data_IF_610089316526
#
_entry.id   IF_610089316526
#
_cell.length_a   1.000
_cell.length_b   1.000
_cell.length_c   1.000
_cell.angle_alpha   90.00
_cell.angle_beta   90.00
_cell.angle_gamma   90.00
#
_symmetry.space_group_name_H-M   'P 1'
#
loop_
_entity.id
_entity.type
_entity.pdbx_description
1 polymer ?
#
# COMPACT_ATOMS: atom_id res chain seq x y z
N UNK A 1 -22.40 9.03 -5.89
CA UNK A 1 -21.07 8.94 -4.72
C UNK A 1 -20.99 7.86 -4.03
N UNK A 2 -20.36 6.55 -3.78
CA UNK A 2 -20.17 5.95 -2.88
C UNK A 2 -19.16 5.67 -1.79
N UNK A 3 -19.95 5.59 -0.78
CA UNK A 3 -18.63 5.77 0.45
C UNK A 3 -18.43 4.34 0.87
N UNK A 4 -17.38 3.84 0.69
CA UNK A 4 -16.65 2.66 1.22
C UNK A 4 -15.32 2.90 1.82
N UNK A 5 -15.33 2.60 3.08
CA UNK A 5 -14.40 2.83 4.34
C UNK A 5 -13.75 1.02 4.08
N UNK A 6 -12.06 1.00 3.29
CA UNK A 6 -10.95 0.05 3.59
C UNK A 6 -10.42 -0.11 5.02
N UNK A 7 -11.13 1.13 5.90
CA UNK A 7 -10.33 1.41 6.67
C UNK A 7 -8.23 1.54 7.18
N UNK A 8 -7.66 0.81 6.26
CA UNK A 8 -6.73 0.67 6.59
C UNK A 8 -6.31 -0.80 5.42
N UNK A 9 -4.68 -0.12 4.85
CA UNK A 9 -4.24 -1.13 3.95
C UNK A 9 -3.61 -1.96 4.08
N UNK A 10 -3.24 -2.69 5.72
CA UNK A 10 -2.17 -3.52 6.59
C UNK A 10 -3.40 -4.41 6.78
N UNK A 11 -3.04 -5.36 6.01
CA UNK A 11 -3.98 -6.70 6.29
C UNK A 11 -3.35 -7.22 7.53
N UNK A 12 -2.80 -6.63 8.35
CA UNK A 12 -2.34 -7.16 10.01
C UNK A 12 -3.43 -5.79 10.79
N UNK A 13 -3.23 -4.70 10.59
CA UNK A 13 -4.50 -3.63 11.44
C UNK A 13 -5.88 -3.88 10.89
N UNK A 14 -6.05 -4.36 9.57
CA UNK A 14 -7.39 -5.21 9.23
C UNK A 14 -7.78 -6.46 10.25
N UNK A 15 -7.17 -7.30 10.58
CA UNK A 15 -7.26 -8.82 11.54
C UNK A 15 -7.87 -8.16 12.49
N UNK A 16 -6.46 -7.38 13.11
CA UNK A 16 -6.84 -6.56 14.46
C UNK A 16 -8.50 -6.21 14.61
N UNK A 17 -8.53 -5.27 13.44
CA UNK A 17 -10.02 -4.46 13.60
C UNK A 17 -11.40 -5.66 13.37
N UNK A 18 -11.52 -7.06 12.94
CA UNK A 18 -11.75 -7.85 12.46
C UNK A 18 -12.40 -7.65 10.96
N UNK A 19 -11.57 -6.85 10.47
CA UNK A 19 -11.62 -6.69 8.99
C UNK A 19 -11.41 -8.06 7.93
N UNK A 20 -11.76 -7.91 6.89
CA UNK A 20 -11.14 -8.72 5.75
C UNK A 20 -10.12 -8.01 5.55
N UNK A 21 -9.16 -8.80 4.66
CA UNK A 21 -7.85 -7.91 3.64
C UNK A 21 -8.06 -7.58 2.80
N UNK A 22 -6.93 -6.61 2.40
CA UNK A 22 -7.13 -5.53 1.87
C UNK A 22 -7.39 -5.83 0.05
N UNK A 23 -6.92 -6.85 -0.34
CA UNK A 23 -7.27 -7.70 -1.38
C UNK A 23 -8.67 -7.86 -1.83
N UNK A 24 -9.63 -7.80 -1.08
CA UNK A 24 -11.14 -8.23 -1.21
C UNK A 24 -11.49 -7.05 -1.48
N UNK A 25 -11.36 -5.80 -1.13
CA UNK A 25 -11.44 -4.77 -1.26
C UNK A 25 -11.02 -4.02 -2.81
N UNK A 26 -9.66 -4.58 -3.20
CA UNK A 26 -9.05 -4.13 -4.49
C UNK A 26 -10.30 -5.00 -5.16
N UNK A 27 -10.17 -5.94 -5.48
CA UNK A 27 -11.54 -7.16 -6.09
C UNK A 27 -12.75 -6.08 -6.11
N UNK A 28 -13.41 -5.69 -5.42
CA UNK A 28 -14.59 -4.99 -5.15
C UNK A 28 -14.30 -3.66 -6.29
N UNK A 29 -13.16 -2.80 -6.16
CA UNK A 29 -12.79 -1.94 -6.92
C UNK A 29 -13.30 -2.15 -8.31
N UNK A 30 -12.19 -3.10 -8.55
CA UNK A 30 -12.02 -3.71 -9.80
C UNK A 30 -13.33 -3.52 -10.42
N UNK A 31 -14.22 -4.49 -9.76
CA UNK A 31 -15.33 -5.01 -10.33
C UNK A 31 -16.22 -3.49 -10.32
N UNK A 32 -16.27 -2.97 -9.31
CA UNK A 32 -16.52 -1.48 -9.93
C UNK A 32 -16.90 -0.74 -10.43
N UNK A 33 -15.19 -0.44 -10.90
CA UNK A 33 -14.40 0.21 -11.90
C UNK A 33 -14.71 -0.82 -12.94
N UNK A 34 -15.15 -1.99 -13.64
CA UNK A 34 -15.05 -2.43 -14.66
C UNK A 34 -17.17 -2.02 -14.96
N UNK A 35 -17.71 -2.00 -14.48
CA UNK A 35 -18.99 -1.94 -14.33
C UNK A 35 -19.19 -0.59 -14.87
N UNK A 36 -18.38 0.07 -13.89
CA UNK A 36 -18.76 1.55 -14.44
C UNK A 36 -18.11 2.33 -15.79
N UNK A 37 -17.08 1.59 -15.92
CA UNK A 37 -16.88 1.68 -17.49
C UNK A 37 -17.72 1.32 -18.29
N UNK A 38 -18.02 0.03 -18.20
CA UNK A 38 -19.40 -0.08 -19.55
C UNK A 38 -20.73 0.54 -18.91
N UNK A 39 -20.96 0.74 -17.81
CA UNK A 39 -22.57 1.98 -17.96
C UNK A 39 -21.93 3.38 -18.56
N UNK A 40 -20.78 3.85 -18.98
CA UNK A 40 -20.37 5.39 -18.75
C UNK A 40 -20.55 6.07 -17.43
N UNK A 41 -20.46 5.41 -16.38
CA UNK A 41 -20.95 6.28 -15.31
C UNK A 41 -19.22 6.87 -14.33
N UNK A 42 -19.23 7.78 -13.95
CA UNK A 42 -18.42 8.47 -13.21
C UNK A 42 -17.95 7.58 -12.07
N UNK A 43 -17.30 6.94 -11.53
CA UNK A 43 -17.42 6.14 -10.09
C UNK A 43 -16.29 7.16 -9.15
N UNK A 44 -16.94 7.79 -7.91
CA UNK A 44 -16.12 8.46 -7.15
C UNK A 44 -16.53 7.54 -5.96
N UNK A 45 -15.41 7.62 -5.70
CA UNK A 45 -14.90 6.48 -4.07
C UNK A 45 -13.98 7.00 -3.14
N UNK A 46 -14.36 7.52 -2.30
CA UNK A 46 -13.63 8.35 -0.76
C UNK A 46 -13.90 7.23 0.10
N UNK A 47 -12.43 7.08 0.38
CA UNK A 47 -11.56 6.39 1.62
C UNK A 47 -12.25 6.63 2.76
N UNK A 48 -12.57 5.91 3.71
CA UNK A 48 -12.40 5.96 5.10
C UNK A 48 -11.50 5.48 5.66
N UNK A 49 -10.53 6.42 6.56
CA UNK A 49 -9.13 5.77 7.01
C UNK A 49 -8.86 5.98 8.27
N UNK A 50 -8.47 5.03 9.35
CA UNK A 50 -8.42 5.03 10.46
C UNK A 50 -7.01 4.95 11.26
N UNK A 51 -6.15 5.89 11.51
CA UNK A 51 -4.87 6.08 11.18
C UNK A 51 -4.71 6.17 12.97
N UNK A 52 -3.72 5.66 13.64
CA UNK A 52 -3.07 5.09 14.77
C UNK A 52 -4.08 4.06 15.98
N UNK A 53 -4.65 3.30 15.05
CA UNK A 53 -5.08 1.94 15.86
C UNK A 53 -4.02 0.86 16.37
N UNK A 54 -4.56 0.17 18.07
CA UNK A 54 -3.23 -0.47 18.37
C UNK A 54 -3.68 -1.79 17.50
N UNK A 55 -1.74 -2.08 17.02
CA UNK A 55 -0.98 -2.38 16.58
C UNK A 55 -0.73 -2.13 15.07
N UNK A 56 -1.46 -0.71 14.94
CA UNK A 56 -0.37 0.23 13.70
C UNK A 56 0.53 0.42 14.15
N UNK A 57 2.21 0.33 13.28
CA UNK A 57 2.95 1.39 13.47
C UNK A 57 3.53 1.76 12.43
N UNK A 58 4.56 2.05 12.16
CA UNK A 58 5.36 3.05 10.88
C UNK A 58 5.30 1.94 9.76
N UNK A 59 5.37 0.75 9.46
CA UNK A 59 5.53 -0.33 8.68
C UNK A 59 3.76 -0.33 8.21
N UNK A 60 3.00 -0.59 9.15
CA UNK A 60 1.29 -0.67 8.75
C UNK A 60 0.72 0.75 8.14
N UNK A 61 1.55 2.05 8.60
CA UNK A 61 1.15 3.06 8.29
C UNK A 61 1.58 2.99 7.07
N UNK A 62 2.82 3.22 6.40
CA UNK A 62 3.59 2.83 4.62
C UNK A 62 2.71 2.28 3.61
N UNK A 63 2.29 0.78 4.44
CA UNK A 63 1.58 -0.20 3.71
C UNK A 63 0.15 0.78 3.36
N UNK A 64 -0.61 1.18 4.27
CA UNK A 64 -1.72 1.64 4.34
C UNK A 64 -1.75 2.71 3.09
N UNK A 65 -1.15 3.69 3.43
CA UNK A 65 -0.31 4.63 2.24
C UNK A 65 0.04 3.32 0.63
N UNK A 66 0.20 2.77 0.52
CA UNK A 66 0.80 1.97 -0.83
C UNK A 66 -0.52 1.54 -1.18
N UNK A 67 -1.22 0.74 -0.39
CA UNK A 67 -2.84 0.27 -0.61
C UNK A 67 -3.20 1.81 -1.42
N UNK A 68 -3.03 2.89 -0.81
CA UNK A 68 -3.78 4.03 -1.53
C UNK A 68 -3.50 4.53 -2.99
N UNK A 69 -1.89 4.86 -2.61
CA UNK A 69 -1.31 5.13 -4.18
C UNK A 69 -1.79 3.63 -5.30
N UNK A 70 -1.86 2.53 -5.39
CA UNK A 70 -2.14 1.48 -6.13
C UNK A 70 -3.27 1.62 -6.35
N UNK A 71 -4.20 1.71 -5.82
CA UNK A 71 -5.85 2.21 -6.33
C UNK A 71 -6.24 3.06 -6.61
N UNK A 72 -5.41 4.28 -6.13
CA UNK A 72 -5.53 5.81 -7.05
C UNK A 72 -7.30 5.97 -6.17
N UNK A 73 -6.80 6.15 -4.84
CA UNK A 73 -7.94 6.69 -3.72
C UNK A 73 -7.18 7.61 -2.90
N UNK A 74 -7.97 8.87 -2.91
CA UNK A 74 -7.44 9.97 -2.39
C UNK A 74 -8.09 10.35 -0.69
N UNK A 75 -7.00 9.88 -0.01
CA UNK A 75 -7.49 9.69 1.41
C UNK A 75 -8.03 10.96 2.15
N UNK A 76 -8.69 11.91 1.39
CA UNK A 76 -9.50 13.06 2.39
C UNK A 76 -10.13 12.63 3.52
N UNK A 77 -10.19 11.54 3.90
CA UNK A 77 -11.10 10.95 5.30
C UNK A 77 -10.47 10.49 5.78
N UNK A 78 -9.58 11.35 6.44
CA UNK A 78 -8.70 10.30 7.76
C UNK A 78 -8.86 10.08 9.04
N UNK A 79 -9.25 9.73 9.77
CA UNK A 79 -10.30 9.84 11.23
C UNK A 79 -8.99 9.21 11.83
N UNK A 80 -8.93 9.88 13.09
CA UNK A 80 -7.24 8.93 13.98
C UNK A 80 -8.35 8.19 15.14
N UNK A 81 -7.46 7.10 15.01
CA UNK A 81 -8.46 5.99 16.47
C UNK A 81 -9.11 6.79 17.88
N UNK A 82 -9.71 6.73 18.13
CA UNK A 82 -10.55 6.82 19.76
C UNK A 82 -10.97 6.03 19.90
N UNK A 83 -10.57 5.99 21.20
CA UNK A 83 -10.77 4.34 22.20
C UNK A 83 -12.61 4.31 22.33
N UNK A 84 -13.05 3.67 21.61
CA UNK A 84 -14.72 3.73 21.75
C UNK A 84 -15.12 2.81 22.91
N UNK A 85 -15.58 2.51 24.01
CA UNK A 85 -15.91 1.66 25.47
C UNK A 85 -16.81 0.45 24.50
N UNK A 86 -16.39 -0.67 24.86
CA UNK A 86 -17.40 -1.83 24.71
C UNK A 86 -16.91 -2.58 23.41
N UNK A 87 -15.23 -2.00 22.58
CA UNK A 87 -14.92 -3.22 21.97
C UNK A 87 -13.54 -3.38 21.72
N UNK A 88 -13.42 -4.31 21.28
CA UNK A 88 -12.07 -5.26 21.21
C UNK A 88 -10.71 -4.29 20.98
N UNK A 89 -11.17 -3.23 19.88
CA UNK A 89 -9.73 -2.08 19.63
C UNK A 89 -9.60 -1.33 21.01
N UNK A 90 -10.63 -0.86 21.88
CA UNK A 90 -10.35 -0.08 22.95
C UNK A 90 -9.90 -0.72 23.79
N UNK A 91 -9.96 -2.49 23.86
CA UNK A 91 -9.12 -2.94 25.14
C UNK A 91 -7.54 -3.12 24.44
N UNK A 92 -7.22 -3.72 23.24
CA UNK A 92 -5.75 -3.65 22.64
C UNK A 92 -5.40 -1.92 23.19
N UNK A 93 -6.30 -1.47 23.14
CA UNK A 93 -5.96 0.42 23.38
C UNK A 93 -5.04 0.63 24.90
N UNK A 94 -5.51 -0.25 25.58
CA UNK A 94 -5.79 0.06 27.19
C UNK A 94 -4.40 -1.05 27.72
N UNK A 95 -4.38 -2.35 26.90
CA UNK A 95 -3.95 -3.36 27.50
C UNK A 95 -2.31 -3.44 26.75
N UNK A 96 -2.02 -3.04 25.44
CA UNK A 96 -1.06 -3.56 24.88
C UNK A 96 -1.14 -4.53 23.91
N UNK A 97 -1.96 -5.40 24.00
CA UNK A 97 -2.40 -6.95 23.55
C UNK A 97 -3.58 -6.93 23.32
N UNK A 98 -3.62 -8.29 22.09
CA UNK A 98 -4.95 -8.37 21.83
C UNK A 98 -5.49 -9.65 23.26
N UNK A 99 -6.73 -9.29 23.88
CA UNK A 99 -7.12 -10.39 24.88
C UNK A 99 -7.59 -11.50 24.06
N UNK A 100 -7.93 -11.44 23.19
CA UNK A 100 -8.77 -12.93 22.06
C UNK A 100 -7.48 -13.89 21.86
N UNK A 101 -5.94 -13.08 21.11
CA UNK A 101 -5.12 -13.74 20.31
C UNK A 101 -4.09 -13.65 21.02
N UNK A 102 -3.76 -13.16 22.02
CA UNK A 102 -2.56 -12.79 23.44
C UNK A 102 -2.16 -12.25 21.90
N UNK A 103 -1.53 -11.53 20.98
CA UNK A 103 -0.98 -10.74 20.38
C UNK A 103 -0.40 -9.75 20.72
N UNK A 104 0.96 -9.23 20.80
CA UNK A 104 1.09 -7.79 21.16
C UNK A 104 0.60 -6.42 20.45
N UNK A 105 -0.17 -5.69 20.28
CA UNK A 105 -0.29 -4.47 19.43
C UNK A 105 -0.64 -3.37 20.27
N UNK A 106 1.06 -2.74 20.15
CA UNK A 106 1.24 -1.77 20.62
C UNK A 106 0.38 -0.20 20.14
N UNK A 107 -0.27 0.56 21.41
CA UNK A 107 -0.95 1.53 21.26
C UNK A 107 -0.15 2.78 21.37
N UNK A 108 -0.33 3.95 20.11
CA UNK A 108 0.28 5.10 20.15
C UNK A 108 -0.43 6.00 21.33
N UNK A 109 -0.48 6.86 22.25
CA UNK A 109 -0.75 7.37 22.74
C UNK A 109 -0.60 9.48 22.69
N UNK A 110 0.25 9.51 22.16
CA UNK A 110 0.87 10.52 21.98
C UNK A 110 -0.14 11.09 21.08
N UNK A 111 -0.76 11.90 21.22
CA UNK A 111 -1.82 12.72 20.13
C UNK A 111 -1.02 13.25 19.17
N UNK A 112 0.41 13.68 19.46
CA UNK A 112 1.19 14.32 18.13
C UNK A 112 1.63 13.59 17.18
N UNK A 113 1.79 12.72 17.67
CA UNK A 113 2.23 11.40 16.87
C UNK A 113 1.05 10.84 16.29
N UNK A 114 -0.06 10.39 16.67
CA UNK A 114 -1.15 10.16 15.74
C UNK A 114 -1.76 11.29 14.48
N UNK A 115 -1.64 12.55 15.27
CA UNK A 115 -1.44 13.56 14.04
C UNK A 115 -0.38 13.38 12.76
N UNK A 116 1.06 13.55 13.18
CA UNK A 116 1.73 13.06 12.13
C UNK A 116 1.62 11.84 11.43
N UNK A 117 1.18 10.76 12.24
CA UNK A 117 0.70 9.43 11.47
C UNK A 117 -0.69 10.06 10.11
N UNK A 118 -1.62 10.43 10.66
CA UNK A 118 -2.75 11.23 9.93
C UNK A 118 -2.27 12.34 8.71
N UNK A 119 -1.41 12.86 8.95
CA UNK A 119 -0.53 14.10 8.00
C UNK A 119 0.35 13.03 7.12
N UNK A 120 0.70 12.36 7.55
CA UNK A 120 2.00 11.20 6.66
C UNK A 120 0.75 10.74 5.08
N UNK A 121 -0.40 10.36 6.13
CA UNK A 121 -1.13 9.57 5.05
C UNK A 121 -1.50 10.57 4.14
N UNK A 122 -2.45 12.16 4.59
CA UNK A 122 -3.01 13.07 4.10
C UNK A 122 -1.98 13.88 2.97
N UNK A 123 -0.40 13.95 3.57
CA UNK A 123 0.53 14.90 2.36
C UNK A 123 1.19 14.24 1.55
N UNK A 124 0.45 12.90 1.34
CA UNK A 124 1.26 11.75 0.36
C UNK A 124 0.64 11.94 -0.88
N UNK A 125 -0.57 12.66 -0.91
CA UNK A 125 -1.66 12.58 -2.03
C UNK A 125 -0.50 14.76 -2.60
N UNK A 126 0.29 15.09 -1.93
CA UNK A 126 0.61 16.11 -2.37
C UNK A 126 1.99 15.91 -2.78
N UNK A 127 2.81 15.08 -2.22
CA UNK A 127 4.32 14.60 -2.93
C UNK A 127 4.06 13.96 -3.57
N UNK A 128 3.14 12.93 -4.57
CA UNK A 128 2.76 12.40 -5.75
C UNK A 128 2.73 13.07 -6.55
N UNK A 129 1.78 13.51 -6.14
CA UNK A 129 1.08 14.95 -7.01
C UNK A 129 2.35 15.71 -8.16
N UNK A 130 3.00 16.25 -7.42
CA UNK A 130 4.77 17.31 -7.23
C UNK A 130 5.38 16.57 -8.24
N UNK A 131 5.74 15.14 -7.74
CA UNK A 131 6.11 13.95 -8.59
C UNK A 131 5.95 13.87 -9.37
N UNK A 132 4.77 13.58 -9.68
CA UNK A 132 4.28 12.97 -11.49
C UNK A 132 4.32 14.59 -12.11
N UNK A 133 3.88 15.62 -11.49
CA UNK A 133 3.99 16.96 -12.38
C UNK A 133 5.70 17.20 -12.66
N UNK A 134 6.17 16.97 -11.55
CA UNK A 134 7.76 17.08 -11.87
C UNK A 134 8.12 15.79 -13.26
N UNK A 135 8.05 14.87 -13.00
CA UNK A 135 7.90 13.73 -14.41
C UNK A 135 7.79 14.12 -15.62
N UNK A 136 6.05 14.64 -15.29
CA UNK A 136 5.75 14.89 -16.71
C UNK A 136 6.11 16.62 -17.48
N UNK A 137 6.33 17.39 -16.76
CA UNK A 137 7.85 18.37 -17.02
C UNK A 137 9.34 18.44 -17.78
N UNK A 138 9.79 17.43 -16.93
CA UNK A 138 11.15 16.97 -17.24
C UNK A 138 10.79 16.08 -18.97
N UNK A 139 9.93 15.05 -18.92
CA UNK A 139 9.55 14.68 -19.99
C UNK A 139 9.02 15.48 -21.37
N UNK A 140 8.16 16.70 -20.70
CA UNK A 140 8.07 17.39 -21.96
C UNK A 140 9.07 18.29 -22.18
N UNK A 141 9.88 18.60 -20.91
CA UNK A 141 11.41 19.75 -21.28
C UNK A 141 12.63 18.62 -22.39
N UNK A 142 12.22 17.33 -21.95
CA UNK A 142 13.10 16.49 -23.13
C UNK A 142 12.85 16.17 -24.23
N UNK A 143 11.54 16.32 -24.28
CA UNK A 143 10.91 16.07 -25.94
C UNK A 143 10.51 17.26 -26.35
N UNK A 144 10.84 18.23 -25.98
CA UNK A 144 10.99 19.64 -26.88
C UNK A 144 12.42 20.03 -26.65
N UNK A 145 13.67 19.80 -25.79
CA UNK A 145 15.04 19.89 -26.43
C UNK A 145 15.63 18.67 -27.49
N UNK A 146 14.89 17.54 -27.26
CA UNK A 146 15.09 16.36 -28.32
C UNK A 146 13.84 15.88 -29.30
N UNK A 147 13.37 16.18 -29.93
CA UNK A 147 12.70 15.89 -30.71
C UNK A 147 12.38 15.58 -31.59
N UNK A 148 13.54 15.17 -31.91
CA UNK A 148 13.86 13.76 -32.76
C UNK A 148 14.24 12.50 -32.03
N UNK A 149 14.64 12.70 -31.38
CA UNK A 149 14.48 11.26 -30.27
C UNK A 149 13.69 10.66 -30.00
N UNK A 150 12.39 10.89 -30.16
CA UNK A 150 11.19 10.08 -29.68
C UNK A 150 10.52 9.31 -31.44
N UNK A 151 11.35 9.57 -32.44
CA UNK A 151 11.07 8.98 -33.44
C UNK A 151 11.37 7.47 -33.88
N UNK A 152 12.40 6.97 -33.22
CA UNK A 152 13.40 5.98 -33.08
C UNK A 152 12.59 4.75 -32.64
N UNK A 153 11.95 4.94 -31.88
CA UNK A 153 11.12 3.76 -31.42
C UNK A 153 9.87 2.38 -31.71
N UNK A 154 9.75 3.03 -32.85
CA UNK A 154 9.62 1.66 -33.94
C UNK A 154 10.62 1.37 -34.91
N UNK A 155 12.31 1.36 -34.63
CA UNK A 155 13.29 0.10 -35.16
C UNK A 155 14.52 -0.01 -34.09
N UNK A 156 14.25 -0.71 -32.95
CA UNK A 156 15.00 -1.64 -32.48
C UNK A 156 14.67 -3.22 -32.76
N UNK A 157 15.54 -3.79 -33.36
CA UNK A 157 15.67 -5.68 -33.34
C UNK A 157 15.58 -5.88 -31.72
N UNK A 158 14.61 -6.90 -31.67
CA UNK A 158 14.40 -8.15 -30.72
C UNK A 158 15.44 -8.54 -30.46
N UNK A 159 16.27 -8.22 -29.10
CA UNK A 159 17.53 -8.71 -28.84
C UNK A 159 17.28 -8.85 -27.01
N UNK A 160 16.67 -10.30 -26.97
CA UNK A 160 16.92 -11.15 -26.39
C UNK A 160 16.28 -12.39 -26.48
N UNK A 161 17.34 -12.97 -27.26
CA UNK A 161 17.43 -14.28 -27.04
C UNK A 161 18.08 -14.48 -26.22
N UNK A 162 17.70 -15.81 -24.70
CA UNK A 162 18.52 -16.03 -23.65
C UNK A 162 19.96 -17.26 -24.24
N UNK A 163 20.78 -16.96 -23.85
CA UNK A 163 21.73 -17.55 -23.78
C UNK A 163 21.62 -19.03 -23.26
N UNK A 164 21.14 -20.13 -23.85
CA UNK A 164 21.08 -21.95 -23.33
C UNK A 164 22.58 -22.03 -22.88
N UNK A 165 22.33 -22.56 -21.67
CA UNK A 165 23.40 -23.44 -21.19
C UNK A 165 24.75 -23.09 -20.91
N UNK A 166 25.57 -22.88 -19.49
CA UNK A 166 26.84 -23.06 -19.11
C UNK A 166 27.01 -24.28 -18.15
N UNK A 167 27.59 -24.92 -17.71
CA UNK A 167 27.64 -26.02 -16.85
C UNK A 167 28.38 -25.54 -15.82
N UNK A 168 27.72 -25.85 -14.74
CA UNK A 168 28.71 -25.55 -13.28
C UNK A 168 29.30 -26.35 -12.76
N UNK A 169 30.96 -26.24 -12.60
CA UNK A 169 31.78 -27.64 -12.10
C UNK A 169 31.41 -28.46 -10.70
N UNK A 170 31.10 -29.61 -11.00
CA UNK A 170 30.63 -30.30 -9.50
C UNK A 170 31.81 -30.05 -8.22
N UNK A 171 31.15 -29.90 -6.88
CA UNK A 171 31.94 -29.20 -6.06
C UNK A 171 32.37 -30.71 -5.05
N UNK A 172 33.49 -30.95 -4.76
CA UNK A 172 33.57 -32.28 -4.15
C UNK A 172 33.10 -32.24 -2.52
N UNK A 173 32.30 -33.88 -2.47
CA UNK A 173 31.45 -34.05 -1.37
C UNK A 173 31.80 -33.67 -0.05
N UNK A 174 32.09 -33.13 1.07
CA UNK A 174 33.25 -33.31 2.76
C UNK A 174 32.37 -34.32 2.95
N UNK A 175 33.13 -35.37 4.18
CA UNK A 175 32.96 -36.65 4.69
C UNK A 175 32.07 -36.81 5.98
N UNK A 176 31.29 -37.73 5.90
CA UNK A 176 30.50 -37.96 7.38
C UNK A 176 31.70 -38.39 8.49
N UNK A 177 31.45 -37.64 9.58
CA UNK A 177 31.72 -38.19 10.74
C UNK A 177 30.33 -39.03 11.53
N UNK A 178 31.26 -39.83 12.24
CA UNK A 178 30.17 -40.41 13.06
C UNK A 178 29.46 -39.93 14.30
N UNK A 179 28.21 -40.92 14.22
CA UNK A 179 27.42 -40.35 15.61
C UNK A 179 28.33 -40.71 17.06
N UNK A 180 28.33 -40.32 17.86
CA UNK A 180 28.18 -40.72 19.07
C UNK A 180 26.92 -39.98 19.82
#
# INVERSE_FOLDING_TARGET
RMKIAPESGSAKVLDLMGKPSPEIFEDFLKRARDIALKEGIPLKINPYIIAGHPGEEKPETEETIDFLIKNKLHGNQIQMFTPTPLTRSTAMYYLGYDPITEDITPAEHDVKRLEERKLQIVNRDISIKKLSAREQNAKMEIRSKYPNAVKSEKSMPSLMKKPSGNKTPARPKPARKPRR
#
